data_IF_775869985897
#
_entry.id   IF_775869985897
#
_cell.length_a   1.000
_cell.length_b   1.000
_cell.length_c   1.000
_cell.angle_alpha   90.00
_cell.angle_beta   90.00
_cell.angle_gamma   90.00
#
_symmetry.space_group_name_H-M   'P 1'
#
loop_
_entity.id
_entity.type
_entity.pdbx_description
1 polymer ?
2 non-polymer ?
3 non-polymer ?
4 water ?
#
# COMPACT_ATOMS: atom_id res chain seq x y z
N UNK A 1 -14.49 -14.07 0.06
CA UNK A 1 -14.19 -12.65 0.37
C UNK A 1 -14.50 -11.76 -0.83
N UNK A 2 -15.00 -10.56 -0.56
CA UNK A 2 -15.29 -9.59 -1.61
C UNK A 2 -14.04 -8.85 -2.02
N UNK A 3 -13.84 -8.71 -3.34
CA UNK A 3 -12.75 -7.89 -3.85
C UNK A 3 -13.05 -7.46 -5.28
N UNK A 4 -12.37 -6.40 -5.71
CA UNK A 4 -12.46 -5.92 -7.08
C UNK A 4 -11.13 -6.15 -7.79
N UNK A 5 -11.19 -6.49 -9.07
CA UNK A 5 -9.99 -6.53 -9.91
C UNK A 5 -9.70 -5.15 -10.47
N UNK A 6 -8.46 -4.72 -10.32
CA UNK A 6 -8.02 -3.45 -10.88
C UNK A 6 -6.68 -3.68 -11.56
N UNK A 7 -6.34 -2.77 -12.48
CA UNK A 7 -5.05 -2.81 -13.15
C UNK A 7 -4.45 -1.41 -13.18
N UNK A 8 -3.16 -1.32 -12.90
CA UNK A 8 -2.44 -0.06 -12.93
C UNK A 8 -1.34 -0.10 -13.97
N UNK A 9 -1.17 1.00 -14.68
CA UNK A 9 0.01 1.23 -15.49
C UNK A 9 1.16 1.56 -14.56
N UNK A 10 2.38 1.63 -15.10
CA UNK A 10 3.52 2.04 -14.29
C UNK A 10 3.29 3.45 -13.75
N UNK A 11 3.61 3.63 -12.47
CA UNK A 11 3.42 4.89 -11.77
C UNK A 11 4.68 5.32 -11.05
N UNK A 12 4.83 6.63 -10.91
CA UNK A 12 5.92 7.22 -10.15
C UNK A 12 5.41 7.59 -8.77
N UNK A 13 6.05 7.05 -7.74
CA UNK A 13 5.68 7.32 -6.36
C UNK A 13 6.73 8.19 -5.67
N UNK A 14 6.26 9.16 -4.90
CA UNK A 14 7.13 10.10 -4.20
C UNK A 14 6.83 10.05 -2.71
N UNK A 15 7.84 9.90 -1.89
CA UNK A 15 7.63 9.82 -0.46
C UNK A 15 8.88 9.49 0.32
N UNK A 16 8.70 8.73 1.40
CA UNK A 16 9.82 8.30 2.23
C UNK A 16 9.71 6.80 2.51
N UNK A 17 10.81 6.11 2.25
CA UNK A 17 10.93 4.69 2.55
C UNK A 17 11.85 4.46 3.74
N UNK A 18 11.37 3.68 4.69
CA UNK A 18 12.21 3.17 5.78
C UNK A 18 12.29 1.65 5.65
N UNK A 19 13.30 1.07 6.29
CA UNK A 19 13.55 -0.37 6.20
C UNK A 19 13.65 -0.99 7.59
N UNK A 20 12.94 -2.09 7.80
CA UNK A 20 12.90 -2.79 9.09
C UNK A 20 13.35 -4.23 8.89
N UNK A 21 13.79 -4.86 9.98
CA UNK A 21 14.44 -6.16 9.90
C UNK A 21 13.55 -7.23 9.27
N UNK A 22 12.24 -7.09 9.44
CA UNK A 22 11.29 -8.06 8.90
C UNK A 22 9.86 -7.54 8.93
N UNK A 23 8.91 -8.40 8.61
CA UNK A 23 7.52 -8.02 8.53
C UNK A 23 6.88 -7.75 9.89
N UNK A 24 7.28 -8.50 10.90
CA UNK A 24 6.74 -8.33 12.24
C UNK A 24 7.38 -7.13 12.94
N UNK A 25 8.70 -7.03 12.82
CA UNK A 25 9.44 -5.94 13.42
C UNK A 25 8.96 -4.59 12.86
N UNK A 26 8.48 -4.61 11.63
CA UNK A 26 7.99 -3.41 10.98
C UNK A 26 6.70 -2.92 11.62
N UNK A 27 5.82 -3.85 11.96
CA UNK A 27 4.48 -3.51 12.43
C UNK A 27 4.50 -2.59 13.65
N UNK A 28 5.51 -2.72 14.48
CA UNK A 28 5.61 -1.86 15.66
C UNK A 28 6.22 -0.51 15.31
N UNK A 29 7.05 -0.47 14.26
CA UNK A 29 7.72 0.76 13.86
C UNK A 29 6.91 1.55 12.83
N UNK A 30 6.06 0.86 12.07
CA UNK A 30 5.30 1.51 11.01
C UNK A 30 4.35 2.56 11.58
N UNK A 31 3.74 2.24 12.72
CA UNK A 31 2.88 3.21 13.40
C UNK A 31 3.66 4.47 13.81
N UNK A 32 4.87 4.25 14.33
CA UNK A 32 5.74 5.36 14.69
C UNK A 32 6.20 6.12 13.46
N UNK A 33 6.38 5.40 12.37
CA UNK A 33 6.82 6.00 11.11
C UNK A 33 5.74 6.97 10.61
N UNK A 34 4.50 6.51 10.58
CA UNK A 34 3.39 7.37 10.21
C UNK A 34 3.38 8.62 11.09
N UNK A 35 3.52 8.39 12.40
CA UNK A 35 3.45 9.46 13.39
C UNK A 35 4.51 10.52 13.14
N UNK A 36 5.73 10.08 12.85
CA UNK A 36 6.83 11.01 12.59
C UNK A 36 6.58 11.81 11.31
N UNK A 37 6.04 11.15 10.28
CA UNK A 37 5.78 11.84 9.03
C UNK A 37 4.70 12.92 9.20
N UNK A 38 3.70 12.65 10.04
CA UNK A 38 2.71 13.66 10.35
C UNK A 38 3.36 14.81 11.13
N UNK A 39 4.08 14.45 12.18
CA UNK A 39 4.67 15.44 13.09
C UNK A 39 5.65 16.36 12.36
N UNK A 40 6.46 15.80 11.47
CA UNK A 40 7.47 16.59 10.78
C UNK A 40 6.91 17.28 9.54
N UNK A 41 5.61 17.11 9.27
CA UNK A 41 4.96 17.79 8.17
C UNK A 41 5.14 17.11 6.82
N UNK A 42 5.65 15.88 6.85
CA UNK A 42 5.91 15.16 5.61
C UNK A 42 4.60 14.77 4.92
N UNK A 43 3.59 14.39 5.68
CA UNK A 43 2.32 14.02 5.06
C UNK A 43 1.70 15.22 4.36
N UNK A 44 1.68 16.36 5.04
CA UNK A 44 1.12 17.57 4.46
C UNK A 44 1.86 17.95 3.17
N UNK A 45 3.18 17.84 3.21
CA UNK A 45 4.02 18.21 2.08
C UNK A 45 3.79 17.29 0.88
N UNK A 46 3.67 15.98 1.15
CA UNK A 46 3.45 15.00 0.09
C UNK A 46 2.07 15.15 -0.54
N UNK A 47 1.09 15.49 0.28
CA UNK A 47 -0.27 15.67 -0.21
C UNK A 47 -0.34 16.77 -1.26
N UNK A 48 0.54 17.77 -1.15
CA UNK A 48 0.63 18.82 -2.16
C UNK A 48 1.02 18.26 -3.53
N UNK A 49 1.80 17.18 -3.51
CA UNK A 49 2.37 16.62 -4.75
C UNK A 49 1.48 15.56 -5.41
N UNK A 50 0.44 15.13 -4.71
CA UNK A 50 -0.43 14.06 -5.21
C UNK A 50 -1.11 14.46 -6.52
N UNK A 51 -0.80 13.74 -7.59
CA UNK A 51 -1.34 14.07 -8.91
C UNK A 51 -2.63 13.33 -9.21
N UNK A 52 -3.09 12.52 -8.26
CA UNK A 52 -4.37 11.86 -8.40
C UNK A 52 -4.38 10.62 -9.25
N UNK A 53 -3.21 10.12 -9.66
CA UNK A 53 -3.15 8.84 -10.36
C UNK A 53 -3.77 7.79 -9.46
N UNK A 54 -3.42 7.86 -8.18
CA UNK A 54 -4.17 7.17 -7.13
C UNK A 54 -4.67 8.23 -6.16
N UNK A 55 -5.96 8.16 -5.83
CA UNK A 55 -6.59 9.17 -4.99
C UNK A 55 -6.44 8.83 -3.51
N UNK A 56 -5.41 9.40 -2.89
CA UNK A 56 -5.13 9.19 -1.49
C UNK A 56 -3.64 9.08 -1.24
N UNK A 57 -3.29 8.65 -0.03
CA UNK A 57 -1.90 8.43 0.34
C UNK A 57 -1.66 6.93 0.51
N UNK A 58 -0.50 6.47 0.06
CA UNK A 58 -0.16 5.04 0.10
C UNK A 58 0.79 4.69 1.23
N UNK A 59 0.57 3.51 1.81
CA UNK A 59 1.56 2.86 2.64
C UNK A 59 1.92 1.55 1.98
N UNK A 60 3.08 1.50 1.33
CA UNK A 60 3.52 0.33 0.58
C UNK A 60 4.48 -0.54 1.38
N UNK A 61 4.21 -1.85 1.40
CA UNK A 61 5.17 -2.81 1.92
C UNK A 61 6.02 -3.31 0.75
N UNK A 62 7.31 -3.01 0.81
CA UNK A 62 8.25 -3.37 -0.24
C UNK A 62 9.20 -4.45 0.29
N UNK A 63 9.23 -5.62 -0.37
CA UNK A 63 10.18 -6.63 0.07
C UNK A 63 11.60 -6.30 -0.38
N UNK A 64 12.58 -6.55 0.48
CA UNK A 64 13.99 -6.37 0.13
C UNK A 64 14.60 -7.73 -0.13
N UNK A 65 15.65 -7.78 -0.94
CA UNK A 65 16.21 -9.05 -1.37
C UNK A 65 16.90 -9.81 -0.24
N UNK A 66 17.31 -9.11 0.81
CA UNK A 66 17.98 -9.75 1.94
C UNK A 66 17.01 -10.20 3.04
N UNK A 67 15.71 -10.14 2.74
CA UNK A 67 14.70 -10.61 3.67
C UNK A 67 14.11 -9.48 4.51
N UNK A 68 14.79 -8.35 4.56
CA UNK A 68 14.24 -7.18 5.25
C UNK A 68 12.96 -6.72 4.57
N UNK A 69 12.16 -5.93 5.29
CA UNK A 69 10.94 -5.37 4.72
C UNK A 69 10.93 -3.87 4.88
N UNK A 70 10.70 -3.17 3.76
CA UNK A 70 10.59 -1.72 3.78
C UNK A 70 9.13 -1.29 3.74
N UNK A 71 8.90 -0.10 4.28
CA UNK A 71 7.58 0.52 4.23
C UNK A 71 7.76 1.92 3.67
N UNK A 72 6.95 2.26 2.68
CA UNK A 72 7.02 3.58 2.05
C UNK A 72 5.70 4.31 2.14
N UNK A 73 5.74 5.49 2.74
CA UNK A 73 4.60 6.39 2.74
C UNK A 73 4.78 7.32 1.55
N UNK A 74 3.85 7.30 0.62
CA UNK A 74 4.03 7.96 -0.66
C UNK A 74 2.73 8.41 -1.31
N UNK A 75 2.87 9.29 -2.29
CA UNK A 75 1.77 9.63 -3.19
C UNK A 75 2.25 9.48 -4.63
N UNK A 76 1.31 9.32 -5.56
CA UNK A 76 1.65 9.34 -6.97
C UNK A 76 1.95 10.78 -7.40
N UNK A 77 3.09 10.97 -8.06
CA UNK A 77 3.53 12.30 -8.48
C UNK A 77 4.36 12.23 -9.76
N UNK A 78 5.19 13.25 -10.02
CA UNK A 78 6.03 13.26 -11.22
C UNK A 78 7.24 14.20 -11.16
N UNK A 79 7.01 15.50 -11.33
CA UNK A 79 8.08 16.49 -11.60
C UNK A 79 9.32 16.43 -10.69
N UNK A 80 10.46 16.11 -11.30
CA UNK A 80 11.67 15.71 -10.59
C UNK A 80 12.32 16.78 -9.71
N UNK A 81 12.47 17.99 -10.22
CA UNK A 81 13.16 19.04 -9.48
C UNK A 81 12.47 19.32 -8.15
N UNK A 82 11.15 19.42 -8.19
CA UNK A 82 10.36 19.67 -6.99
C UNK A 82 10.31 18.42 -6.10
N UNK A 83 10.57 17.27 -6.70
CA UNK A 83 10.60 16.01 -5.97
C UNK A 83 11.70 16.05 -4.90
N UNK A 84 12.74 16.83 -5.19
CA UNK A 84 13.75 17.21 -4.20
C UNK A 84 14.42 16.00 -3.55
N UNK A 85 14.47 15.98 -2.22
CA UNK A 85 15.21 14.96 -1.48
C UNK A 85 14.30 13.86 -0.93
N UNK A 86 13.13 13.70 -1.53
CA UNK A 86 12.26 12.58 -1.21
C UNK A 86 12.76 11.33 -1.89
N UNK A 87 12.33 10.17 -1.39
CA UNK A 87 12.56 8.91 -2.07
C UNK A 87 11.56 8.78 -3.21
N UNK A 88 12.00 8.19 -4.30
CA UNK A 88 11.15 7.98 -5.46
C UNK A 88 11.29 6.55 -5.94
N UNK A 89 10.18 5.93 -6.29
CA UNK A 89 10.21 4.63 -6.91
C UNK A 89 9.26 4.61 -8.09
N UNK A 90 9.50 3.65 -8.97
CA UNK A 90 8.55 3.31 -10.02
C UNK A 90 7.82 2.07 -9.54
N UNK A 91 6.49 2.15 -9.49
CA UNK A 91 5.65 1.01 -9.17
C UNK A 91 5.30 0.31 -10.47
N UNK A 92 5.91 -0.85 -10.71
CA UNK A 92 5.73 -1.56 -11.97
C UNK A 92 4.28 -1.92 -12.21
N UNK A 93 3.88 -1.85 -13.48
CA UNK A 93 2.51 -2.16 -13.88
C UNK A 93 2.09 -3.54 -13.40
N UNK A 94 0.86 -3.66 -12.94
CA UNK A 94 0.36 -4.91 -12.40
C UNK A 94 -1.16 -4.92 -12.28
N UNK A 95 -1.73 -6.11 -12.27
CA UNK A 95 -3.12 -6.30 -11.88
C UNK A 95 -3.18 -6.53 -10.38
N UNK A 96 -4.35 -6.29 -9.78
CA UNK A 96 -4.50 -6.36 -8.33
C UNK A 96 -5.83 -6.96 -7.91
N UNK A 97 -5.83 -7.65 -6.77
CA UNK A 97 -7.05 -7.89 -6.01
C UNK A 97 -7.16 -6.73 -5.02
N UNK A 98 -8.25 -5.97 -5.10
CA UNK A 98 -8.42 -4.79 -4.25
C UNK A 98 -9.51 -5.07 -3.22
N UNK A 99 -9.11 -5.06 -1.94
CA UNK A 99 -10.02 -5.34 -0.84
C UNK A 99 -10.37 -4.03 -0.13
N UNK A 100 -11.49 -4.04 0.59
CA UNK A 100 -11.93 -2.88 1.34
C UNK A 100 -11.99 -3.19 2.83
N UNK A 101 -11.35 -2.34 3.61
CA UNK A 101 -11.44 -2.39 5.07
C UNK A 101 -12.24 -1.19 5.55
N UNK A 102 -13.46 -1.43 6.02
CA UNK A 102 -14.29 -0.35 6.52
C UNK A 102 -14.27 -0.29 8.04
N UNK A 103 -13.94 0.89 8.57
CA UNK A 103 -13.91 1.09 10.00
C UNK A 103 -12.80 2.04 10.38
N UNK A 104 -12.68 2.33 11.68
CA UNK A 104 -11.67 3.24 12.18
C UNK A 104 -10.27 2.67 11.94
N UNK A 105 -9.39 3.50 11.41
CA UNK A 105 -7.97 3.17 11.23
C UNK A 105 -7.28 3.28 12.59
N UNK A 106 -6.31 2.39 12.88
CA UNK A 106 -5.77 1.28 12.10
C UNK A 106 -6.44 -0.07 12.34
N UNK A 107 -7.23 -0.18 13.40
CA UNK A 107 -7.82 -1.45 13.82
C UNK A 107 -8.53 -2.19 12.69
N UNK A 108 -9.36 -1.47 11.93
CA UNK A 108 -10.11 -2.07 10.85
C UNK A 108 -9.18 -2.60 9.76
N UNK A 109 -8.09 -1.88 9.51
CA UNK A 109 -7.14 -2.27 8.49
C UNK A 109 -6.37 -3.50 8.93
N UNK A 110 -5.93 -3.50 10.18
CA UNK A 110 -5.22 -4.64 10.76
C UNK A 110 -6.07 -5.91 10.69
N UNK A 111 -7.33 -5.79 11.03
CA UNK A 111 -8.22 -6.95 11.02
C UNK A 111 -8.46 -7.45 9.60
N UNK A 112 -8.65 -6.51 8.66
CA UNK A 112 -8.89 -6.89 7.27
C UNK A 112 -7.64 -7.52 6.66
N UNK A 113 -6.47 -6.98 7.01
CA UNK A 113 -5.20 -7.54 6.55
C UNK A 113 -5.06 -9.02 6.94
N UNK A 114 -5.46 -9.33 8.18
CA UNK A 114 -5.40 -10.71 8.66
C UNK A 114 -6.31 -11.60 7.83
N UNK A 115 -7.48 -11.09 7.49
CA UNK A 115 -8.45 -11.84 6.69
C UNK A 115 -7.94 -12.01 5.26
N UNK A 116 -7.41 -10.93 4.68
CA UNK A 116 -6.82 -10.98 3.35
C UNK A 116 -5.70 -12.00 3.32
N UNK A 117 -4.88 -11.98 4.36
CA UNK A 117 -3.74 -12.87 4.50
C UNK A 117 -4.18 -14.32 4.39
N UNK A 118 -5.18 -14.68 5.19
CA UNK A 118 -5.72 -16.03 5.18
C UNK A 118 -6.37 -16.35 3.83
N UNK A 119 -7.00 -15.36 3.23
CA UNK A 119 -7.74 -15.59 1.98
C UNK A 119 -6.82 -15.92 0.80
N UNK A 120 -5.74 -15.16 0.65
CA UNK A 120 -4.86 -15.32 -0.50
C UNK A 120 -3.94 -16.54 -0.40
N UNK A 121 -4.00 -17.24 0.73
CA UNK A 121 -3.29 -18.51 0.90
C UNK A 121 -3.66 -19.51 -0.18
N UNK A 122 -4.88 -19.37 -0.71
CA UNK A 122 -5.41 -20.31 -1.68
C UNK A 122 -5.11 -19.88 -3.11
N UNK A 123 -4.30 -18.83 -3.25
CA UNK A 123 -3.93 -18.30 -4.55
C UNK A 123 -2.41 -18.22 -4.69
N UNK A 124 -1.72 -19.29 -4.28
CA UNK A 124 -0.26 -19.30 -4.23
C UNK A 124 0.39 -18.99 -5.58
N UNK A 125 -0.17 -19.51 -6.66
CA UNK A 125 0.42 -19.34 -7.99
C UNK A 125 0.08 -17.99 -8.62
N UNK A 126 -0.81 -17.23 -7.97
CA UNK A 126 -1.30 -15.99 -8.56
C UNK A 126 -0.81 -14.73 -7.85
N UNK A 127 -0.51 -14.83 -6.55
CA UNK A 127 0.02 -13.68 -5.84
C UNK A 127 1.47 -13.43 -6.29
N UNK A 128 1.97 -12.23 -6.03
CA UNK A 128 3.32 -11.85 -6.45
C UNK A 128 4.12 -11.34 -5.24
N UNK A 129 4.85 -12.26 -4.62
CA UNK A 129 5.53 -12.02 -3.35
C UNK A 129 6.65 -10.99 -3.44
N UNK A 130 7.15 -10.78 -4.64
CA UNK A 130 8.26 -9.84 -4.85
C UNK A 130 7.77 -8.43 -5.18
N UNK A 131 6.48 -8.30 -5.44
CA UNK A 131 5.90 -7.01 -5.82
C UNK A 131 5.30 -6.32 -4.60
N UNK A 132 5.38 -4.98 -4.53
CA UNK A 132 4.79 -4.29 -3.38
C UNK A 132 3.26 -4.44 -3.32
N UNK A 133 2.74 -4.56 -2.11
CA UNK A 133 1.29 -4.40 -1.88
C UNK A 133 1.13 -3.16 -1.03
N UNK A 134 -0.05 -2.54 -1.06
CA UNK A 134 -0.21 -1.29 -0.32
C UNK A 134 -1.62 -1.05 0.20
N UNK A 135 -1.66 -0.22 1.24
CA UNK A 135 -2.89 0.38 1.73
C UNK A 135 -3.03 1.73 1.04
N UNK A 136 -4.26 2.06 0.63
CA UNK A 136 -4.56 3.36 0.05
C UNK A 136 -5.57 4.09 0.93
N UNK A 137 -5.17 5.27 1.40
CA UNK A 137 -6.00 6.09 2.30
C UNK A 137 -6.53 7.33 1.62
N UNK A 138 -7.81 7.28 1.26
CA UNK A 138 -8.51 8.40 0.65
C UNK A 138 -8.76 9.49 1.68
N UNK A 139 -9.17 10.67 1.21
CA UNK A 139 -9.58 11.74 2.10
C UNK A 139 -10.78 11.29 2.94
N UNK A 140 -10.82 11.72 4.19
CA UNK A 140 -11.91 11.37 5.08
C UNK A 140 -11.48 11.25 6.52
N UNK A 141 -12.45 11.15 7.42
CA UNK A 141 -12.18 10.98 8.83
C UNK A 141 -11.84 9.52 9.10
N UNK A 142 -10.57 9.25 9.31
CA UNK A 142 -10.09 7.88 9.51
C UNK A 142 -10.52 7.29 10.85
N UNK A 143 -11.20 8.09 11.68
CA UNK A 143 -11.73 7.60 12.94
C UNK A 143 -13.19 7.21 12.80
N UNK A 144 -13.77 7.48 11.63
CA UNK A 144 -15.16 7.11 11.36
C UNK A 144 -15.28 5.63 11.05
N UNK A 145 -16.30 5.00 11.62
CA UNK A 145 -16.51 3.58 11.40
C UNK A 145 -16.97 3.31 9.98
N UNK A 146 -17.29 4.37 9.24
CA UNK A 146 -17.67 4.22 7.82
C UNK A 146 -16.49 4.44 6.88
N UNK A 147 -15.34 4.84 7.43
CA UNK A 147 -14.18 5.10 6.59
C UNK A 147 -13.68 3.84 5.91
N UNK A 148 -13.36 3.94 4.63
CA UNK A 148 -12.89 2.80 3.86
C UNK A 148 -11.42 2.96 3.49
N UNK A 149 -10.62 2.00 3.92
CA UNK A 149 -9.25 1.84 3.46
C UNK A 149 -9.21 0.76 2.38
N UNK A 150 -8.49 0.99 1.29
CA UNK A 150 -8.31 -0.03 0.27
C UNK A 150 -6.98 -0.74 0.46
N UNK A 151 -6.99 -2.05 0.22
CA UNK A 151 -5.79 -2.88 0.30
C UNK A 151 -5.55 -3.53 -1.05
N UNK A 152 -4.44 -3.15 -1.68
CA UNK A 152 -4.11 -3.60 -3.03
C UNK A 152 -3.06 -4.71 -3.03
N UNK A 153 -3.47 -5.91 -3.43
CA UNK A 153 -2.59 -7.07 -3.51
C UNK A 153 -2.34 -7.42 -4.98
N UNK A 154 -1.06 -7.40 -5.41
CA UNK A 154 -0.80 -7.68 -6.83
C UNK A 154 -0.97 -9.14 -7.20
N UNK A 155 -1.43 -9.40 -8.42
CA UNK A 155 -1.61 -10.77 -8.89
C UNK A 155 -1.21 -10.95 -10.34
N UNK A 156 -0.91 -12.19 -10.70
CA UNK A 156 -0.65 -12.58 -12.09
C UNK A 156 -1.39 -13.88 -12.41
N UNK A 157 -1.99 -13.94 -13.59
CA UNK A 157 -2.63 -15.16 -14.08
C UNK A 157 -3.86 -15.60 -13.32
N UNK A 158 -4.52 -14.68 -12.62
CA UNK A 158 -5.62 -15.02 -11.73
C UNK A 158 -6.80 -15.63 -12.48
N UNK A 159 -6.92 -15.30 -13.76
CA UNK A 159 -8.02 -15.82 -14.57
C UNK A 159 -7.89 -17.33 -14.80
N UNK A 160 -6.70 -17.87 -14.53
CA UNK A 160 -6.44 -19.29 -14.75
C UNK A 160 -6.73 -20.13 -13.52
N UNK A 161 -6.96 -19.47 -12.38
CA UNK A 161 -7.27 -20.17 -11.14
C UNK A 161 -8.51 -21.04 -11.31
N UNK A 162 -8.46 -22.27 -10.81
CA UNK A 162 -9.53 -23.24 -11.09
C UNK A 162 -10.86 -22.84 -10.46
N UNK A 163 -10.79 -21.97 -9.45
CA UNK A 163 -11.99 -21.48 -8.76
C UNK A 163 -12.83 -20.61 -9.68
N UNK A 164 -12.22 -20.12 -10.76
CA UNK A 164 -12.90 -19.23 -11.70
C UNK A 164 -13.34 -19.97 -12.96
N UNK A 165 -13.37 -21.30 -12.88
CA UNK A 165 -13.78 -22.14 -14.01
C UNK A 165 -14.70 -23.27 -13.53
#
# INVERSE_FOLDING_TARGET
MEYQLQQLASLTLVGIKETYENGRQAQQHIAGFWQRCYQEGVIADLQLKNNGDLAGILGLCIPELDGKMSYMIAVTGDNSADIAKYDVITLASSKYMVFEAQGAVPKAVQQKMEEVHHYIHQYQANTVKSAPFFELYQDGDTTSEKYITEIWMPVKGLEHHHHHH
#
